data_IF_946203327310
#
_entry.id   IF_946203327310
#
_cell.length_a   1.000
_cell.length_b   1.000
_cell.length_c   1.000
_cell.angle_alpha   90.00
_cell.angle_beta   90.00
_cell.angle_gamma   90.00
#
_symmetry.space_group_name_H-M   'P 1'
#
loop_
_entity.id
_entity.type
_entity.pdbx_description
1 polymer ?
#
# COMPACT_ATOMS: atom_id res chain seq x y z
N UNK A 1 10.98 24.62 -0.06
CA UNK A 1 11.94 23.92 1.75
C UNK A 1 13.08 24.02 1.97
N UNK A 2 14.48 23.98 1.01
CA UNK A 2 15.40 24.17 1.76
C UNK A 2 15.69 26.06 2.23
N UNK A 3 15.07 26.91 1.62
CA UNK A 3 15.11 28.41 2.05
C UNK A 3 14.68 28.53 3.53
N UNK A 4 12.78 27.70 3.89
CA UNK A 4 12.48 28.06 4.76
C UNK A 4 13.55 27.27 6.53
N UNK A 5 14.16 26.46 5.97
CA UNK A 5 15.20 25.71 7.31
C UNK A 5 16.30 27.09 7.58
N UNK A 6 16.62 27.31 6.19
CA UNK A 6 18.43 28.40 6.45
C UNK A 6 17.56 29.77 6.64
N UNK A 7 16.43 30.48 6.74
CA UNK A 7 15.55 31.73 7.38
C UNK A 7 15.88 30.87 8.62
N UNK A 8 15.30 30.06 9.07
CA UNK A 8 14.82 29.59 10.49
C UNK A 8 16.23 29.42 11.28
N UNK A 9 17.30 28.83 10.60
CA UNK A 9 18.52 28.72 11.47
C UNK A 9 19.23 30.45 11.53
N UNK A 10 19.57 30.93 10.69
CA UNK A 10 19.76 32.59 10.37
C UNK A 10 18.63 32.97 11.96
N UNK A 11 17.40 33.33 11.56
CA UNK A 11 16.38 33.94 12.80
C UNK A 11 16.99 33.15 14.10
N UNK A 12 17.18 32.01 14.53
CA UNK A 12 18.05 31.34 16.22
C UNK A 12 19.37 31.85 16.28
N UNK A 13 20.27 31.77 15.10
CA UNK A 13 21.45 32.25 15.18
C UNK A 13 21.49 33.88 15.98
N UNK A 14 20.80 34.91 14.75
CA UNK A 14 20.50 36.02 15.44
C UNK A 14 20.03 36.26 17.00
N UNK A 15 19.06 35.53 17.45
CA UNK A 15 18.44 35.20 18.83
C UNK A 15 19.71 34.49 19.72
N UNK A 16 20.36 34.11 19.70
CA UNK A 16 21.20 33.48 20.34
C UNK A 16 21.87 35.07 20.50
N UNK A 17 22.65 35.24 19.38
CA UNK A 17 23.08 36.80 19.49
C UNK A 17 23.11 37.51 20.31
N UNK A 18 21.76 38.47 20.31
CA UNK A 18 21.36 39.25 20.91
C UNK A 18 20.84 38.81 22.91
N UNK A 19 21.13 37.54 22.70
CA UNK A 19 21.38 36.84 24.00
C UNK A 19 22.57 36.98 24.86
N UNK A 20 22.98 36.26 23.67
CA UNK A 20 24.73 36.67 24.43
C UNK A 20 25.27 38.10 24.48
N UNK A 21 25.03 39.05 23.59
CA UNK A 21 25.19 40.44 24.02
C UNK A 21 24.28 41.20 25.08
N UNK A 22 23.24 40.49 25.40
CA UNK A 22 22.88 41.08 26.39
C UNK A 22 23.08 40.37 27.73
N UNK A 23 23.72 39.11 28.21
CA UNK A 23 24.35 38.47 29.33
C UNK A 23 26.00 39.21 29.03
N UNK A 24 26.76 39.45 28.21
CA UNK A 24 28.02 40.33 28.35
C UNK A 24 27.66 41.49 28.43
N UNK A 25 26.80 42.19 28.28
CA UNK A 25 26.66 43.65 28.83
C UNK A 25 26.61 43.59 30.23
N UNK A 26 25.49 42.79 30.48
CA UNK A 26 25.27 42.93 32.59
C UNK A 26 26.43 42.59 33.51
N UNK A 27 27.40 41.82 33.06
CA UNK A 27 28.29 41.63 33.82
C UNK A 27 29.04 42.65 34.78
N UNK A 28 28.57 44.25 33.94
CA UNK A 28 29.72 45.21 34.89
C UNK A 28 28.58 46.37 36.36
N UNK A 29 27.93 45.81 35.62
CA UNK A 29 26.67 46.89 36.44
C UNK A 29 25.04 46.27 36.94
N UNK A 30 24.22 45.60 37.39
CA UNK A 30 22.93 45.24 37.62
C UNK A 30 22.12 46.17 37.62
N UNK A 31 21.66 46.44 37.04
CA UNK A 31 20.63 47.98 37.57
C UNK A 31 19.32 47.35 37.47
N UNK A 32 18.28 47.54 37.76
CA UNK A 32 16.56 47.30 38.23
C UNK A 32 16.43 46.87 36.45
N UNK A 33 16.48 47.92 36.18
CA UNK A 33 16.31 48.12 34.23
C UNK A 33 16.46 46.95 33.74
N UNK A 34 17.63 46.02 33.89
CA UNK A 34 17.96 44.68 33.70
C UNK A 34 17.25 43.74 34.24
N UNK A 35 17.02 43.32 35.25
CA UNK A 35 16.57 42.55 35.81
C UNK A 35 15.04 42.60 35.44
N UNK A 36 14.16 43.98 35.06
CA UNK A 36 13.55 44.03 34.51
C UNK A 36 13.04 43.44 32.89
N UNK A 37 14.21 43.63 32.01
CA UNK A 37 14.53 42.83 30.86
C UNK A 37 14.62 41.52 30.90
N UNK A 38 15.09 40.90 31.61
CA UNK A 38 15.19 39.85 31.69
C UNK A 38 14.02 39.11 31.83
N UNK A 39 13.18 39.70 32.74
CA UNK A 39 11.76 38.76 33.26
C UNK A 39 10.98 39.34 32.31
N UNK A 40 11.35 40.00 31.41
CA UNK A 40 10.26 40.23 29.93
C UNK A 40 10.54 39.53 29.37
N UNK A 41 12.22 39.38 29.22
CA UNK A 41 12.54 38.68 27.55
C UNK A 41 12.68 37.09 28.54
N UNK A 42 12.20 36.35 29.67
CA UNK A 42 11.95 35.28 30.13
C UNK A 42 10.61 34.72 29.45
N UNK A 43 9.49 35.93 29.90
CA UNK A 43 8.46 35.81 29.48
C UNK A 43 7.93 35.88 28.02
N UNK A 44 8.47 36.32 27.64
CA UNK A 44 8.28 36.81 25.99
C UNK A 44 9.01 35.52 25.28
N UNK A 45 10.35 35.05 25.73
CA UNK A 45 11.00 34.09 25.33
C UNK A 45 10.54 32.68 25.37
N UNK A 46 10.16 32.25 26.84
CA UNK A 46 8.63 31.24 27.23
C UNK A 46 8.11 31.16 26.30
N UNK A 47 6.85 32.06 25.76
CA UNK A 47 6.33 32.06 24.35
C UNK A 47 6.77 31.72 23.26
N UNK A 48 7.86 32.52 22.74
CA UNK A 48 8.15 31.83 21.53
C UNK A 48 9.16 30.50 21.50
N UNK A 49 9.42 30.14 22.40
CA UNK A 49 9.85 29.00 22.77
C UNK A 49 8.48 27.66 22.55
N UNK A 50 7.52 27.61 23.25
CA UNK A 50 6.16 27.00 22.99
C UNK A 50 6.13 26.79 22.23
N UNK A 51 5.71 28.40 21.33
CA UNK A 51 5.11 28.41 19.70
C UNK A 51 6.13 27.88 18.90
N UNK A 52 7.47 27.66 19.07
CA UNK A 52 8.55 26.79 18.30
C UNK A 52 8.37 25.47 18.05
N UNK A 53 8.10 25.15 19.51
CA UNK A 53 8.20 23.83 20.31
C UNK A 53 6.64 22.97 19.52
N UNK A 54 5.79 24.20 19.36
CA UNK A 54 4.38 23.74 18.86
C UNK A 54 4.25 23.67 17.23
N UNK A 55 5.13 24.14 16.70
CA UNK A 55 5.47 24.19 14.97
C UNK A 55 6.60 23.08 14.84
N UNK A 56 7.72 22.69 15.55
CA UNK A 56 8.22 21.58 15.19
C UNK A 56 7.31 20.48 15.78
N UNK A 57 6.26 20.38 16.83
CA UNK A 57 5.69 18.82 16.98
C UNK A 57 4.78 18.82 15.77
N UNK A 58 3.95 19.92 15.04
CA UNK A 58 2.87 20.08 14.02
C UNK A 58 4.03 19.59 12.39
N UNK A 59 4.73 19.52 12.67
CA UNK A 59 5.58 19.17 11.63
C UNK A 59 5.60 18.12 11.30
N UNK A 60 6.41 17.26 12.81
CA UNK A 60 7.00 16.00 12.85
C UNK A 60 5.36 15.25 12.74
N UNK A 61 4.26 15.39 13.17
CA UNK A 61 3.21 14.99 13.61
C UNK A 61 2.37 14.96 11.28
N UNK A 62 2.65 16.27 10.92
CA UNK A 62 2.49 15.75 9.50
C UNK A 62 3.66 15.24 8.30
N UNK A 63 4.87 14.96 9.16
CA UNK A 63 5.31 14.14 8.46
C UNK A 63 5.22 12.86 8.71
N UNK A 64 5.08 12.55 10.04
CA UNK A 64 4.63 11.32 10.54
C UNK A 64 3.50 10.38 9.75
N UNK A 65 2.28 11.28 9.74
CA UNK A 65 1.27 11.16 9.32
C UNK A 65 1.69 10.49 7.54
N UNK A 66 2.29 11.29 6.66
CA UNK A 66 2.83 11.02 5.47
C UNK A 66 3.32 9.68 5.39
N UNK A 67 3.87 9.55 6.50
CA UNK A 67 5.31 8.20 6.50
C UNK A 67 4.45 7.35 6.80
N UNK A 68 3.38 7.23 7.54
CA UNK A 68 2.12 6.20 7.67
C UNK A 68 1.52 5.77 6.56
N UNK A 69 0.85 6.67 5.65
CA UNK A 69 0.09 6.64 4.73
C UNK A 69 0.78 5.94 3.78
N UNK A 70 1.84 5.79 3.49
CA UNK A 70 2.84 5.85 2.65
C UNK A 70 2.75 4.06 2.88
N UNK A 71 3.53 3.47 4.54
CA UNK A 71 3.76 2.17 4.85
C UNK A 71 2.67 1.58 4.56
N UNK A 72 1.27 1.80 5.02
CA UNK A 72 0.11 1.51 5.09
C UNK A 72 -0.29 1.07 3.59
N UNK A 73 0.31 2.12 2.67
CA UNK A 73 -0.33 1.73 1.21
C UNK A 73 0.73 0.78 0.43
N UNK A 74 1.95 0.62 0.86
CA UNK A 74 2.90 -0.74 0.44
C UNK A 74 2.35 -1.53 1.38
N UNK A 75 1.96 -2.11 2.29
CA UNK A 75 1.85 -3.07 2.95
C UNK A 75 0.74 -4.05 2.14
N UNK A 76 -0.79 -2.77 1.80
CA UNK A 76 -1.68 -2.84 1.64
C UNK A 76 -1.39 -4.01 0.21
N UNK A 77 -0.42 -2.99 -0.67
CA UNK A 77 0.09 -3.51 -2.29
C UNK A 77 0.70 -4.93 -1.72
N UNK A 78 1.42 -4.83 -1.30
CA UNK A 78 2.55 -6.54 -0.88
C UNK A 78 1.32 -7.41 -0.26
N UNK A 79 0.41 -7.09 0.24
CA UNK A 79 -0.67 -8.13 0.63
C UNK A 79 -1.17 -8.55 -0.31
N UNK A 80 -1.52 -7.64 -1.45
CA UNK A 80 -2.54 -7.82 -2.36
C UNK A 80 -2.01 -9.07 -3.37
N UNK A 81 -0.92 -8.64 -3.70
CA UNK A 81 0.49 -9.29 -4.23
C UNK A 81 0.79 -10.90 -3.84
N UNK A 82 0.49 -10.96 -2.55
CA UNK A 82 0.22 -12.43 -1.78
C UNK A 82 -0.59 -13.35 -2.08
N UNK A 83 -2.26 -12.50 -2.01
CA UNK A 83 -2.77 -13.19 -2.36
C UNK A 83 -3.57 -13.57 -3.68
N UNK A 84 -2.63 -12.96 -4.43
CA UNK A 84 -2.72 -12.94 -5.94
C UNK A 84 -2.25 -13.82 -6.59
N UNK A 85 -1.31 -14.36 -5.46
CA UNK A 85 -0.36 -15.51 -6.33
C UNK A 85 -0.74 -16.56 -5.65
N UNK A 86 -1.25 -16.45 -4.44
CA UNK A 86 -2.54 -17.73 -3.70
C UNK A 86 -3.30 -18.39 -4.79
N UNK A 87 -4.27 -17.55 -5.32
CA UNK A 87 -5.77 -17.43 -6.04
C UNK A 87 -4.85 -17.80 -7.08
N UNK A 88 -3.93 -17.68 -7.83
CA UNK A 88 -3.24 -17.92 -8.96
C UNK A 88 -2.80 -19.40 -8.65
N UNK A 89 -2.11 -20.15 -7.36
CA UNK A 89 -1.65 -21.05 -7.34
C UNK A 89 -3.15 -22.19 -7.15
N UNK A 90 -3.80 -21.77 -6.65
CA UNK A 90 -4.94 -22.67 -6.29
C UNK A 90 -5.77 -22.73 -7.39
N UNK A 91 -6.08 -22.11 -8.28
CA UNK A 91 -6.14 -21.90 -9.90
C UNK A 91 -5.55 -22.91 -10.48
N UNK A 92 -4.08 -23.20 -10.77
CA UNK A 92 -3.21 -23.81 -10.89
C UNK A 92 -3.51 -25.33 -10.39
N UNK A 93 -3.64 -25.81 -9.08
CA UNK A 93 -4.07 -26.80 -8.41
C UNK A 93 -5.00 -27.46 -8.74
N UNK A 94 -6.49 -26.81 -9.15
CA UNK A 94 -7.70 -26.67 -9.68
C UNK A 94 -7.70 -27.51 -11.11
N UNK A 95 -6.72 -26.54 -11.57
CA UNK A 95 -6.55 -27.45 -13.50
C UNK A 95 -5.66 -28.93 -13.76
N UNK A 96 -4.66 -29.01 -12.87
CA UNK A 96 -3.92 -29.75 -12.95
C UNK A 96 -4.60 -31.27 -12.43
N UNK A 97 -5.70 -30.61 -11.60
CA UNK A 97 -6.58 -32.07 -10.50
C UNK A 97 -7.25 -32.26 -11.52
N UNK A 98 -8.33 -31.75 -12.63
CA UNK A 98 -9.08 -31.78 -13.06
C UNK A 98 -8.69 -32.80 -14.70
N UNK A 99 -7.80 -32.25 -15.16
CA UNK A 99 -6.71 -32.97 -16.00
C UNK A 99 -6.40 -34.64 -16.27
N UNK A 100 -6.60 -34.45 -14.76
CA UNK A 100 -6.05 -36.06 -14.23
C UNK A 100 -7.31 -36.78 -13.35
N UNK A 101 -8.35 -35.90 -13.06
CA UNK A 101 -10.07 -36.80 -12.44
C UNK A 101 -10.00 -37.47 -13.50
N UNK A 102 -9.90 -36.77 -15.23
CA UNK A 102 -10.56 -37.76 -15.90
C UNK A 102 -10.27 -39.27 -16.13
N UNK A 103 -9.38 -39.80 -14.73
CA UNK A 103 -8.67 -40.88 -15.43
C UNK A 103 -9.17 -41.97 -13.75
N UNK A 104 -9.34 -40.75 -12.71
CA UNK A 104 -9.73 -41.76 -11.45
C UNK A 104 -10.48 -41.04 -10.64
N UNK A 105 -11.73 -41.86 -9.53
CA UNK A 105 -12.73 -41.41 -8.77
C UNK A 105 -12.56 -40.40 -7.55
N UNK A 106 -11.42 -39.48 -7.74
CA UNK A 106 -11.35 -38.40 -6.94
C UNK A 106 -12.39 -37.27 -6.40
N UNK A 107 -13.57 -37.50 -6.53
CA UNK A 107 -14.89 -36.64 -6.60
C UNK A 107 -14.61 -36.05 -5.25
N UNK A 108 -14.23 -36.64 -4.47
CA UNK A 108 -14.03 -35.72 -2.94
C UNK A 108 -12.77 -34.54 -3.12
N UNK A 109 -11.73 -34.70 -4.03
CA UNK A 109 -10.67 -34.13 -3.64
C UNK A 109 -10.89 -32.75 -4.76
N UNK A 110 -11.85 -33.09 -5.92
CA UNK A 110 -11.95 -32.04 -6.59
C UNK A 110 -13.31 -30.93 -5.98
N UNK A 111 -14.06 -31.45 -4.85
CA UNK A 111 -14.85 -30.41 -4.19
C UNK A 111 -14.24 -30.08 -3.35
N UNK A 112 -13.02 -30.37 -2.55
CA UNK A 112 -12.23 -29.66 -1.70
C UNK A 112 -11.26 -28.57 -2.51
N UNK A 113 -10.79 -29.16 -3.38
CA UNK A 113 -9.98 -27.89 -4.54
C UNK A 113 -11.23 -26.66 -4.83
N UNK A 114 -12.32 -27.19 -4.97
CA UNK A 114 -13.19 -25.85 -5.58
C UNK A 114 -13.77 -24.82 -4.42
N UNK A 115 -13.96 -25.51 -3.07
CA UNK A 115 -14.25 -24.57 -2.42
C UNK A 115 -12.61 -23.86 -1.68
N UNK A 116 -11.74 -24.75 -2.22
CA UNK A 116 -10.21 -23.83 -1.75
C UNK A 116 -10.22 -22.20 -2.68
N UNK A 117 -10.19 -22.87 -3.77
CA UNK A 117 -10.39 -22.05 -5.27
C UNK A 117 -11.57 -20.68 -5.28
N UNK A 118 -12.44 -20.99 -4.15
CA UNK A 118 -13.04 -19.92 -4.24
C UNK A 118 -13.24 -19.09 -2.92
N UNK A 119 -12.93 -19.82 -2.23
CA UNK A 119 -11.81 -19.15 -0.27
C UNK A 119 -10.98 -18.15 -0.96
N UNK A 120 -10.27 -18.66 -1.42
CA UNK A 120 -9.04 -17.87 -1.94
C UNK A 120 -9.84 -16.49 -3.02
N UNK A 121 -10.38 -16.58 -4.12
CA UNK A 121 -11.13 -15.82 -4.95
C UNK A 121 -11.94 -14.74 -3.77
N UNK A 122 -12.52 -14.95 -2.90
CA UNK A 122 -13.53 -14.10 -2.02
C UNK A 122 -12.11 -13.22 -1.20
N UNK A 123 -11.04 -14.22 -0.81
CA UNK A 123 -10.05 -13.32 0.34
C UNK A 123 -9.25 -12.58 -0.73
N UNK A 124 -9.09 -12.81 -2.21
CA UNK A 124 -8.36 -11.81 -2.77
C UNK A 124 -9.31 -10.13 -2.64
N UNK A 125 -10.84 -10.88 -3.55
CA UNK A 125 -11.82 -9.82 -3.62
C UNK A 125 -11.44 -9.05 -1.75
N UNK A 126 -11.87 -9.31 -0.96
CA UNK A 126 -11.58 -8.31 0.30
C UNK A 126 -10.38 -7.30 0.32
N UNK A 127 -9.04 -8.40 -0.33
CA UNK A 127 -8.35 -7.75 -0.02
C UNK A 127 -7.79 -6.63 -1.58
N UNK A 128 -8.44 -7.04 -2.25
CA UNK A 128 -8.62 -5.91 -3.49
C UNK A 128 -9.07 -4.50 -3.27
N UNK A 129 -10.71 -4.64 -2.35
CA UNK A 129 -11.30 -3.44 -2.04
C UNK A 129 -10.28 -2.67 -0.74
N UNK A 130 -9.75 -2.92 -0.10
CA UNK A 130 -8.86 -2.26 1.45
C UNK A 130 -7.73 -1.69 0.23
N UNK A 131 -6.79 -2.37 -0.51
CA UNK A 131 -5.77 -2.31 -1.07
C UNK A 131 -6.46 -0.75 -2.08
N UNK A 132 -7.44 -0.86 -3.06
CA UNK A 132 -7.99 0.14 -3.77
C UNK A 132 -8.43 1.56 -2.85
N UNK A 133 -8.60 1.29 -1.64
CA UNK A 133 -9.10 2.69 -1.14
C UNK A 133 -7.74 3.53 -0.64
N UNK A 134 -6.64 2.93 -0.66
CA UNK A 134 -5.54 3.67 -0.69
C UNK A 134 -4.93 4.38 -2.48
N UNK A 135 -5.35 4.07 -3.50
CA UNK A 135 -5.27 4.34 -4.99
C UNK A 135 -6.38 5.53 -5.20
N UNK A 136 -5.45 6.37 -6.17
CA UNK A 136 -5.94 7.65 -6.99
C UNK A 136 -7.12 6.24 -7.50
N UNK A 137 -8.19 7.09 -8.21
CA UNK A 137 -9.14 6.89 -9.27
C UNK A 137 -9.08 6.38 -10.55
N UNK A 138 -7.92 7.04 -10.87
CA UNK A 138 -7.52 6.08 -12.03
C UNK A 138 -6.90 4.72 -12.22
N UNK A 139 -6.25 4.86 -11.00
CA UNK A 139 -5.02 3.28 -10.88
C UNK A 139 -6.72 2.20 -10.03
N UNK A 140 -7.65 2.57 -9.46
CA UNK A 140 -8.99 2.26 -9.14
C UNK A 140 -8.99 1.66 -10.21
N UNK A 141 -10.06 2.14 -11.12
CA UNK A 141 -10.28 1.82 -12.54
C UNK A 141 -9.32 0.85 -13.50
N UNK A 142 -8.19 0.70 -13.40
CA UNK A 142 -7.34 -0.01 -14.81
C UNK A 142 -7.23 -1.60 -13.55
N UNK A 143 -7.08 -1.21 -11.86
CA UNK A 143 -7.35 -2.28 -11.60
C UNK A 143 -8.73 -2.82 -11.63
N UNK A 144 -9.62 -2.52 -11.32
CA UNK A 144 -11.09 -2.79 -11.57
C UNK A 144 -11.46 -3.69 -13.02
N UNK A 145 -10.63 -2.61 -14.31
CA UNK A 145 -10.97 -3.41 -15.16
C UNK A 145 -9.74 -4.78 -15.62
N UNK A 146 -8.60 -4.81 -15.35
CA UNK A 146 -8.07 -5.78 -15.48
C UNK A 146 -8.47 -6.95 -14.27
N UNK A 147 -9.21 -6.68 -13.55
CA UNK A 147 -9.66 -8.20 -12.34
C UNK A 147 -11.09 -8.50 -13.06
N UNK A 148 -11.93 -7.60 -12.92
CA UNK A 148 -12.93 -7.77 -13.83
C UNK A 148 -12.44 -9.01 -15.36
N UNK A 149 -11.78 -8.69 -16.29
CA UNK A 149 -11.59 -9.72 -17.22
C UNK A 149 -10.64 -10.86 -16.90
N UNK A 150 -10.21 -11.05 -15.76
CA UNK A 150 -9.37 -12.12 -15.52
C UNK A 150 -10.24 -12.76 -14.43
N UNK A 151 -11.68 -12.47 -13.46
CA UNK A 151 -12.77 -12.87 -13.35
C UNK A 151 -13.27 -14.06 -14.20
N UNK A 152 -13.66 -12.98 -15.07
CA UNK A 152 -14.51 -13.69 -16.61
C UNK A 152 -13.82 -14.94 -17.11
N UNK A 153 -12.42 -14.76 -17.39
CA UNK A 153 -11.49 -15.72 -17.66
C UNK A 153 -11.74 -16.38 -16.92
N UNK A 154 -11.52 -16.22 -15.47
CA UNK A 154 -11.44 -17.46 -14.63
C UNK A 154 -12.76 -18.82 -14.76
N UNK A 155 -14.07 -17.57 -14.28
CA UNK A 155 -15.43 -18.04 -14.02
C UNK A 155 -15.83 -18.99 -15.75
N UNK A 156 -14.70 -18.60 -16.88
CA UNK A 156 -15.11 -19.12 -18.04
C UNK A 156 -14.20 -20.55 -18.45
N UNK A 157 -13.21 -20.36 -17.55
CA UNK A 157 -11.97 -22.13 -17.66
C UNK A 157 -13.24 -22.75 -16.59
N UNK A 158 -13.68 -22.57 -15.68
CA UNK A 158 -14.44 -23.06 -14.52
C UNK A 158 -15.51 -23.63 -14.94
N UNK A 159 -16.28 -22.57 -15.94
CA UNK A 159 -17.30 -22.88 -16.38
C UNK A 159 -17.13 -24.64 -17.64
N UNK A 160 -16.66 -24.40 -18.54
CA UNK A 160 -15.76 -25.21 -19.07
C UNK A 160 -15.35 -26.72 -18.86
N UNK A 161 -14.67 -26.83 -17.85
CA UNK A 161 -14.56 -27.59 -17.03
C UNK A 161 -15.49 -28.26 -15.91
N UNK A 162 -16.84 -27.48 -15.80
CA UNK A 162 -18.04 -27.75 -14.77
C UNK A 162 -18.71 -28.39 -16.47
N UNK A 163 -18.78 -28.02 -17.31
CA UNK A 163 -19.50 -28.71 -18.35
C UNK A 163 -19.09 -29.64 -19.00
N UNK A 164 -17.96 -30.24 -19.05
CA UNK A 164 -17.03 -31.17 -19.68
C UNK A 164 -17.30 -32.94 -19.22
N UNK A 165 -18.85 -32.68 -18.43
CA UNK A 165 -19.35 -34.56 -17.92
C UNK A 165 -19.38 -35.15 -19.26
N UNK A 166 -19.60 -34.62 -20.39
CA UNK A 166 -20.30 -35.51 -21.07
C UNK A 166 -19.72 -34.95 -22.91
N UNK A 167 -18.57 -35.66 -23.44
CA UNK A 167 -18.34 -36.21 -25.01
C UNK A 167 -18.01 -34.80 -25.85
N UNK A 168 -16.75 -34.53 -24.96
CA UNK A 168 -15.90 -33.51 -26.48
C UNK A 168 -14.41 -33.84 -26.62
N UNK A 169 -14.55 -33.97 -27.96
CA UNK A 169 -12.94 -34.65 -28.08
C UNK A 169 -11.67 -34.43 -27.88
N UNK A 170 -11.00 -35.26 -26.72
CA UNK A 170 -9.90 -35.08 -25.83
C UNK A 170 -8.74 -33.86 -26.01
N UNK A 171 -8.70 -33.90 -27.27
CA UNK A 171 -7.41 -33.20 -28.05
C UNK A 171 -8.37 -31.59 -28.45
N UNK A 172 -9.45 -31.82 -28.61
CA UNK A 172 -10.26 -30.00 -28.69
C UNK A 172 -10.45 -29.82 -27.02
N UNK A 173 -10.89 -30.01 -26.10
CA UNK A 173 -10.65 -29.61 -24.99
C UNK A 173 -9.55 -29.58 -24.51
N UNK A 174 -8.62 -30.25 -24.70
CA UNK A 174 -7.08 -29.72 -24.00
C UNK A 174 -6.10 -28.37 -24.84
N UNK A 175 -6.96 -28.34 -25.49
CA UNK A 175 -6.62 -27.26 -26.53
C UNK A 175 -7.05 -25.83 -26.29
N UNK A 176 -8.41 -25.88 -25.72
CA UNK A 176 -9.08 -25.13 -24.96
C UNK A 176 -8.39 -24.55 -23.37
N UNK A 177 -7.96 -26.10 -22.73
CA UNK A 177 -7.80 -25.45 -21.18
C UNK A 177 -6.26 -24.65 -21.80
N UNK A 178 -5.29 -25.19 -22.17
CA UNK A 178 -4.12 -25.11 -22.44
C UNK A 178 -4.18 -23.45 -23.08
N UNK A 179 -4.75 -23.12 -23.56
CA UNK A 179 -5.66 -21.46 -24.40
C UNK A 179 -5.99 -20.53 -23.28
N UNK A 180 -6.27 -21.13 -22.33
CA UNK A 180 -7.25 -20.40 -21.04
C UNK A 180 -6.42 -20.22 -19.91
N UNK A 181 -5.81 -20.94 -19.72
CA UNK A 181 -4.09 -20.95 -18.92
C UNK A 181 -3.37 -20.04 -19.41
N UNK A 182 -3.04 -19.77 -20.99
CA UNK A 182 -1.96 -18.59 -21.25
C UNK A 182 -2.74 -17.60 -21.19
N UNK A 183 -3.96 -17.26 -21.45
CA UNK A 183 -4.57 -15.97 -21.09
C UNK A 183 -4.66 -15.46 -19.15
N UNK A 184 -4.92 -17.06 -18.43
CA UNK A 184 -4.76 -16.32 -17.34
C UNK A 184 -2.94 -15.97 -16.40
N UNK A 185 -2.44 -16.86 -17.16
CA UNK A 185 -0.72 -16.36 -17.04
C UNK A 185 -0.77 -14.65 -17.29
N UNK A 186 -1.17 -14.84 -18.42
CA UNK A 186 -0.59 -13.16 -19.24
C UNK A 186 -1.67 -12.05 -18.35
N UNK A 187 -2.60 -12.73 -17.24
CA UNK A 187 -3.31 -11.61 -16.85
C UNK A 187 -2.39 -11.66 -15.40
N UNK A 188 -1.82 -12.36 -15.22
CA UNK A 188 -1.10 -12.53 -13.77
C UNK A 188 0.13 -11.09 -13.64
N UNK A 189 0.68 -11.54 -15.30
CA UNK A 189 1.46 -11.04 -15.27
C UNK A 189 0.95 -9.43 -15.47
N UNK A 190 0.21 -8.86 -15.97
CA UNK A 190 -0.12 -7.71 -16.41
C UNK A 190 -0.42 -7.47 -14.77
N UNK A 191 -1.64 -7.84 -13.92
CA UNK A 191 -1.58 -7.73 -12.77
C UNK A 191 -0.49 -7.09 -11.98
N UNK A 192 0.54 -8.10 -11.91
CA UNK A 192 1.91 -8.02 -11.28
C UNK A 192 2.68 -6.75 -11.53
N UNK A 193 2.48 -6.77 -12.90
CA UNK A 193 3.21 -5.42 -13.24
C UNK A 193 2.54 -3.98 -13.16
N UNK A 194 1.33 -4.50 -13.05
CA UNK A 194 0.27 -2.59 -12.10
C UNK A 194 0.91 -2.54 -10.95
N UNK A 195 0.69 -3.64 -10.28
CA UNK A 195 1.27 -3.68 -8.76
C UNK A 195 2.24 -3.01 -8.22
N UNK A 196 3.58 -3.32 -9.94
CA UNK A 196 5.06 -3.35 -9.38
C UNK A 196 4.44 -1.27 -9.90
N UNK A 197 4.04 -1.07 -10.64
CA UNK A 197 4.12 0.39 -11.44
C UNK A 197 3.53 0.91 -9.98
N UNK A 198 2.59 0.63 -8.85
CA UNK A 198 1.50 1.37 -8.30
C UNK A 198 2.50 1.62 -6.84
N UNK A 199 3.50 0.59 -6.32
CA UNK A 199 4.47 0.67 -5.81
C UNK A 199 6.11 1.62 -5.98
N UNK A 200 5.73 2.34 -6.64
CA UNK A 200 7.06 3.19 -7.10
C UNK A 200 6.32 4.55 -6.75
#
# INVERSE_FOLDING_TARGET
MKIIFFMGGILIAVLFLLIGVAIGVSFDDTTEEFLALIQAMSSVGGVIITACTMLIALFALHTWKSQFDHAEKFKSIVNLETQLRLLYQSFDEYLDIYTKVTVYNHQKDYLDLRANFNLQLATFDRSMDFSLSFLSSQEQDKFNQLFTKSKDIFNSAVGLVNSNHSCVDSTEFENLIVEKDKKITQSYICFKNLLRSVRK
#
